data_IF_843007913919
#
_entry.id   IF_843007913919
#
_cell.length_a   1.000
_cell.length_b   1.000
_cell.length_c   1.000
_cell.angle_alpha   90.00
_cell.angle_beta   90.00
_cell.angle_gamma   90.00
#
_symmetry.space_group_name_H-M   'P 1'
#
loop_
_entity.id
_entity.type
_entity.pdbx_description
1 polymer ?
#
# COMPACT_ATOMS: atom_id res chain seq x y z
N UNK A 1 18.34 -19.23 20.13
CA UNK A 1 17.41 -18.98 18.73
C UNK A 1 18.00 -17.54 18.38
N UNK A 2 19.01 -17.33 17.52
CA UNK A 2 18.76 -15.69 16.61
C UNK A 2 17.36 -15.75 15.56
N UNK A 3 16.50 -15.16 15.67
CA UNK A 3 15.47 -15.15 14.85
C UNK A 3 16.32 -14.43 13.50
N UNK A 4 16.31 -15.11 12.33
CA UNK A 4 16.63 -14.05 11.37
C UNK A 4 15.97 -13.14 11.04
N UNK A 5 15.90 -12.16 10.66
CA UNK A 5 14.54 -11.15 10.30
C UNK A 5 14.55 -12.07 8.27
N UNK A 6 13.18 -12.41 8.90
CA UNK A 6 12.78 -12.68 7.55
C UNK A 6 12.15 -11.70 6.91
N UNK A 7 13.28 -11.37 5.92
CA UNK A 7 12.71 -10.07 5.14
C UNK A 7 11.58 -10.48 3.76
N UNK A 8 10.87 -9.56 3.26
CA UNK A 8 9.65 -9.78 2.50
C UNK A 8 10.28 -8.92 1.66
N UNK A 9 9.62 -9.55 0.22
CA UNK A 9 9.57 -8.53 -1.28
C UNK A 9 8.20 -7.78 -0.89
N UNK A 10 8.50 -6.44 -0.97
CA UNK A 10 7.51 -5.18 -1.29
C UNK A 10 7.92 -4.12 -2.19
N UNK A 11 6.81 -3.71 -3.03
CA UNK A 11 6.75 -2.28 -3.35
C UNK A 11 6.43 -0.92 -2.57
N UNK A 12 7.30 -0.31 -2.79
CA UNK A 12 7.24 0.95 -2.03
C UNK A 12 6.55 2.34 -2.70
N UNK A 13 5.75 3.09 -2.10
CA UNK A 13 5.29 4.29 -2.59
C UNK A 13 5.41 5.58 -1.65
N UNK A 14 5.58 6.89 -2.08
CA UNK A 14 5.54 7.56 -1.37
C UNK A 14 4.22 8.66 -1.77
N UNK A 15 3.70 9.42 -0.81
CA UNK A 15 2.52 9.89 -1.24
C UNK A 15 2.52 11.53 -0.41
N UNK A 16 1.36 12.18 -0.96
CA UNK A 16 0.72 13.30 -0.70
C UNK A 16 -0.12 13.91 0.11
N UNK A 17 -0.31 13.47 0.89
CA UNK A 17 -2.07 13.32 1.61
C UNK A 17 -1.51 14.89 2.80
N UNK A 18 -2.78 15.44 3.05
CA UNK A 18 -2.77 16.75 3.89
C UNK A 18 -2.76 16.13 5.28
N UNK A 19 -3.38 14.61 5.48
CA UNK A 19 -3.41 14.45 7.07
C UNK A 19 -3.67 12.89 6.70
N UNK A 20 -3.54 12.40 7.98
CA UNK A 20 -3.25 10.79 7.87
C UNK A 20 -4.33 10.09 7.78
N UNK A 21 -5.92 10.56 8.56
CA UNK A 21 -6.63 10.41 7.96
C UNK A 21 -7.25 10.54 6.61
N UNK A 22 -6.76 10.98 5.75
CA UNK A 22 -6.60 11.14 4.43
C UNK A 22 -6.02 10.45 3.98
N UNK A 23 -4.72 9.65 4.39
CA UNK A 23 -4.19 8.51 3.93
C UNK A 23 -4.49 7.17 4.35
N UNK A 24 -5.55 7.17 5.54
CA UNK A 24 -6.12 5.86 5.81
C UNK A 24 -7.31 5.72 4.53
N UNK A 25 -7.95 6.79 4.51
CA UNK A 25 -9.25 6.50 3.72
C UNK A 25 -8.71 6.06 2.39
N UNK A 26 -7.42 6.75 2.14
CA UNK A 26 -7.06 6.27 0.64
C UNK A 26 -6.16 4.84 0.50
N UNK A 27 -5.67 4.46 1.86
CA UNK A 27 -4.41 3.05 1.67
C UNK A 27 -5.93 1.60 2.05
N UNK A 28 -6.53 2.17 2.76
CA UNK A 28 -7.24 0.79 3.06
C UNK A 28 -9.14 0.78 2.71
N UNK A 29 -9.35 -0.82 3.10
CA UNK A 29 -10.61 -0.59 2.45
C UNK A 29 -11.85 0.06 3.27
N UNK A 30 -12.68 0.28 2.77
CA UNK A 30 -13.70 1.23 3.28
C UNK A 30 -15.04 0.68 3.45
N UNK A 31 -15.87 -0.27 4.43
CA UNK A 31 -16.51 -0.68 4.58
C UNK A 31 -17.46 -0.14 4.89
N UNK A 32 -18.69 -0.22 3.97
CA UNK A 32 -19.76 0.73 4.23
C UNK A 32 -21.13 -0.25 5.17
N UNK A 33 -21.67 0.60 5.74
CA UNK A 33 -22.75 -0.48 6.86
C UNK A 33 -23.77 -0.99 5.83
N UNK A 34 -24.07 -2.80 5.76
CA UNK A 34 -24.94 -3.50 4.95
C UNK A 34 -26.16 -2.57 4.89
N UNK A 35 -26.92 -2.46 3.79
CA UNK A 35 -28.55 -2.22 3.70
C UNK A 35 -29.35 -2.87 5.19
N UNK A 36 -30.48 -1.93 5.26
CA UNK A 36 -31.21 -2.49 6.57
C UNK A 36 -32.20 -3.59 5.63
N UNK A 37 -33.23 -4.38 6.44
CA UNK A 37 -34.26 -5.14 5.91
C UNK A 37 -34.87 -4.38 4.63
N UNK A 38 -35.66 -2.99 4.65
CA UNK A 38 -36.36 -2.18 4.13
C UNK A 38 -35.38 -2.39 3.02
N UNK A 39 -34.11 -2.62 2.58
CA UNK A 39 -33.67 -2.41 1.09
C UNK A 39 -33.85 -3.60 0.19
N UNK A 40 -34.58 -3.06 -1.31
CA UNK A 40 -34.98 -3.52 -2.17
C UNK A 40 -33.26 -4.44 -2.62
N UNK A 41 -33.83 -5.34 -3.69
CA UNK A 41 -32.17 -6.62 -4.04
C UNK A 41 -31.53 -5.50 -4.80
N UNK A 42 -31.85 -4.79 -5.90
CA UNK A 42 -31.37 -3.75 -6.32
C UNK A 42 -30.46 -2.50 -5.68
N UNK A 43 -30.89 -2.21 -4.09
CA UNK A 43 -30.39 -1.59 -3.34
C UNK A 43 -29.12 -2.05 -2.78
N UNK A 44 -29.50 -3.65 -2.22
CA UNK A 44 -28.42 -4.40 -2.09
C UNK A 44 -27.19 -4.56 -2.86
N UNK A 45 -27.78 -5.07 -4.17
CA UNK A 45 -27.26 -5.12 -5.49
C UNK A 45 -25.81 -4.13 -5.37
N UNK A 46 -26.15 -3.18 -5.81
CA UNK A 46 -25.79 -1.77 -6.01
C UNK A 46 -24.66 -1.43 -4.58
N UNK A 47 -24.97 -2.15 -3.38
CA UNK A 47 -24.16 -1.80 -2.17
C UNK A 47 -22.67 -2.86 -2.40
N UNK A 48 -23.68 -4.29 -2.65
CA UNK A 48 -22.38 -5.25 -2.94
C UNK A 48 -21.23 -4.86 -4.22
N UNK A 49 -22.26 -4.04 -5.03
CA UNK A 49 -21.04 -3.88 -6.15
C UNK A 49 -19.78 -2.75 -6.11
N UNK A 50 -20.23 -2.31 -4.65
CA UNK A 50 -19.65 -0.94 -4.79
C UNK A 50 -18.44 -0.98 -3.49
N UNK A 51 -18.99 -2.16 -2.23
CA UNK A 51 -18.35 -2.01 -1.12
C UNK A 51 -17.63 -3.55 -1.03
N UNK A 52 -16.08 -3.26 -0.54
CA UNK A 52 -15.82 -2.33 0.05
C UNK A 52 -15.03 -0.78 -1.06
N UNK A 53 -15.18 0.07 -0.91
CA UNK A 53 -14.40 1.18 -1.72
C UNK A 53 -13.19 0.79 -1.27
N UNK A 54 -12.03 1.18 -2.04
CA UNK A 54 -10.64 1.20 -1.79
C UNK A 54 -9.79 1.90 -2.86
N UNK A 55 -9.56 3.12 -2.76
CA UNK A 55 -8.62 4.25 -3.40
C UNK A 55 -7.43 3.64 -4.42
N UNK A 56 -6.81 3.02 -3.13
CA UNK A 56 -5.32 2.30 -3.61
C UNK A 56 -5.69 1.39 -4.40
N UNK A 57 -6.42 0.35 -4.28
CA UNK A 57 -6.65 -0.15 -5.03
C UNK A 57 -7.43 -0.44 -6.72
N UNK A 58 -7.88 0.58 -6.72
CA UNK A 58 -8.59 1.46 -7.66
C UNK A 58 -7.82 2.53 -8.70
N UNK A 59 -6.74 2.80 -7.98
CA UNK A 59 -6.19 3.40 -8.64
C UNK A 59 -4.73 3.02 -9.28
N UNK A 60 -4.06 2.02 -8.49
CA UNK A 60 -3.47 0.96 -9.21
C UNK A 60 -4.26 0.04 -10.09
N UNK A 61 -5.43 0.26 -10.23
CA UNK A 61 -6.00 -0.80 -11.14
C UNK A 61 -5.43 -2.48 -11.12
N UNK A 62 -5.43 -2.60 -9.73
CA UNK A 62 -5.05 -3.86 -9.23
C UNK A 62 -5.96 -4.41 -8.34
N UNK A 63 -6.36 -6.03 -8.13
CA UNK A 63 -7.09 -6.53 -7.26
C UNK A 63 -5.63 -6.97 -6.02
N UNK A 64 -5.83 -6.70 -4.85
CA UNK A 64 -4.88 -6.48 -3.76
C UNK A 64 -5.43 -7.06 -2.43
N UNK A 65 -4.93 -7.80 -1.97
CA UNK A 65 -4.93 -8.84 -0.87
C UNK A 65 -5.11 -7.42 0.39
N UNK A 66 -5.91 -6.63 1.26
CA UNK A 66 -5.41 -5.57 2.01
C UNK A 66 -4.87 -6.49 3.67
N UNK A 67 -4.64 -7.49 3.58
CA UNK A 67 -3.70 -7.54 4.99
C UNK A 67 -2.25 -7.92 4.37
N UNK A 68 -2.00 -7.44 3.54
CA UNK A 68 -0.61 -7.01 2.95
C UNK A 68 -0.12 -5.57 2.93
N UNK A 69 -1.01 -5.01 2.99
CA UNK A 69 -0.72 -3.40 3.06
C UNK A 69 -0.46 -2.49 3.71
N UNK A 70 0.73 -2.28 3.93
CA UNK A 70 0.86 -1.24 5.70
C UNK A 70 0.60 0.40 5.02
N UNK A 71 0.75 1.53 5.74
CA UNK A 71 0.50 2.90 5.94
C UNK A 71 1.44 3.46 7.08
N UNK A 72 2.52 4.18 6.01
CA UNK A 72 3.67 4.94 7.55
C UNK A 72 3.44 6.48 7.63
N UNK A 73 3.23 7.09 8.34
CA UNK A 73 3.66 8.61 8.23
C UNK A 73 4.83 8.67 8.45
N UNK A 74 5.57 9.79 7.52
CA UNK A 74 6.97 10.13 7.01
C UNK A 74 7.94 10.38 8.22
N UNK A 75 7.20 10.45 9.52
CA UNK A 75 8.13 10.45 10.78
C UNK A 75 8.42 9.23 11.55
N UNK A 76 7.98 8.30 11.06
CA UNK A 76 8.33 6.61 11.13
C UNK A 76 8.99 5.94 10.39
N UNK A 77 9.18 6.80 9.31
CA UNK A 77 9.83 6.38 7.79
C UNK A 77 10.74 5.62 7.94
N UNK A 78 11.86 6.17 8.90
CA UNK A 78 13.59 5.86 8.06
C UNK A 78 13.92 5.02 9.10
N UNK A 79 13.24 4.43 10.66
CA UNK A 79 13.40 3.74 11.42
C UNK A 79 13.20 2.22 10.47
N UNK A 80 11.74 1.89 10.58
CA UNK A 80 10.96 1.49 10.34
C UNK A 80 11.64 0.77 8.79
N UNK A 81 11.20 1.56 8.10
CA UNK A 81 11.35 1.19 6.21
C UNK A 81 13.32 0.41 6.46
N UNK A 82 13.86 1.12 6.74
CA UNK A 82 15.65 0.93 6.97
C UNK A 82 15.53 -0.87 7.41
N UNK A 83 14.71 -0.69 8.36
CA UNK A 83 14.80 -1.99 9.25
C UNK A 83 13.90 -2.94 8.21
N UNK A 84 13.16 -3.01 7.79
CA UNK A 84 12.59 -3.78 6.59
C UNK A 84 13.81 -4.27 5.55
N UNK A 85 14.66 -3.17 5.04
CA UNK A 85 15.35 -3.49 3.37
C UNK A 85 16.42 -4.18 4.27
N UNK A 86 16.94 -5.59 3.38
CA UNK A 86 18.24 -5.76 3.80
C UNK A 86 19.52 -5.52 3.10
N UNK A 87 19.42 -4.61 1.90
CA UNK A 87 20.74 -4.13 1.40
C UNK A 87 20.90 -3.03 1.57
N UNK A 88 22.12 -2.68 1.54
CA UNK A 88 22.65 -1.26 2.11
C UNK A 88 22.65 -0.32 0.94
N UNK A 89 22.68 -1.18 -0.31
CA UNK A 89 22.47 -0.26 -1.67
C UNK A 89 20.92 0.54 -1.68
N UNK A 90 20.16 -0.35 -1.53
CA UNK A 90 18.36 0.05 -0.80
C UNK A 90 18.40 0.69 -0.57
N UNK A 91 18.72 0.51 0.52
CA UNK A 91 18.49 1.84 1.69
C UNK A 91 19.25 3.52 1.42
N UNK A 92 20.19 3.41 0.49
CA UNK A 92 20.75 4.42 0.24
C UNK A 92 19.98 4.80 -1.51
N UNK A 93 19.33 3.99 -2.13
CA UNK A 93 19.06 4.92 -3.41
C UNK A 93 17.01 5.22 -2.39
N UNK A 94 16.60 4.36 -1.55
CA UNK A 94 15.71 4.59 -0.81
C UNK A 94 15.73 6.39 0.02
N UNK A 95 16.73 6.69 0.54
CA UNK A 95 17.30 7.88 0.61
C UNK A 95 17.60 8.80 -0.04
N UNK A 96 17.85 8.77 -1.42
CA UNK A 96 18.01 9.15 -2.79
C UNK A 96 16.80 10.10 -3.29
N UNK A 97 15.94 9.20 -3.12
CA UNK A 97 14.50 9.69 -3.39
C UNK A 97 13.39 10.43 -2.93
N UNK A 98 13.70 9.95 -1.76
CA UNK A 98 12.51 10.90 -0.80
C UNK A 98 12.96 12.00 -0.97
N UNK A 99 11.56 12.96 -1.29
CA UNK A 99 11.51 14.21 -0.96
C UNK A 99 10.79 14.95 -0.10
N UNK A 100 10.84 16.19 0.03
CA UNK A 100 10.45 16.82 1.25
C UNK A 100 9.12 17.02 1.38
N UNK A 101 8.42 16.92 0.22
CA UNK A 101 7.26 16.69 -0.11
C UNK A 101 5.78 15.23 0.64
N UNK A 102 6.56 14.38 0.34
CA UNK A 102 6.55 13.05 0.71
C UNK A 102 5.97 12.92 2.24
N UNK A 103 4.50 13.15 2.29
CA UNK A 103 3.97 12.85 3.85
C UNK A 103 3.60 11.39 4.33
N UNK A 104 3.79 10.45 3.48
CA UNK A 104 3.40 9.14 3.81
C UNK A 104 3.73 8.15 3.04
N UNK A 105 3.91 6.75 2.83
CA UNK A 105 4.67 6.03 2.82
C UNK A 105 3.26 4.38 3.00
N UNK A 106 3.29 3.99 1.36
CA UNK A 106 2.79 2.52 1.59
C UNK A 106 3.29 1.47 1.02
N UNK A 107 3.81 1.00 1.89
CA UNK A 107 4.18 -0.74 1.52
C UNK A 107 2.83 -1.49 0.72
N UNK A 108 3.03 -2.33 -0.49
CA UNK A 108 2.52 -3.25 -1.29
C UNK A 108 2.98 -4.27 -0.76
N UNK A 109 3.05 -5.25 -0.03
CA UNK A 109 3.90 -6.67 0.08
C UNK A 109 3.51 -7.43 -1.60
N UNK A 110 4.77 -8.22 -1.77
CA UNK A 110 4.70 -8.87 -3.11
C UNK A 110 3.45 -10.21 -3.30
N UNK A 111 3.24 -10.75 -1.89
CA UNK A 111 2.14 -11.30 -1.36
C UNK A 111 1.09 -10.74 -1.69
N UNK A 112 0.45 -9.47 -1.23
CA UNK A 112 -0.73 -8.45 -1.62
C UNK A 112 -0.89 -8.59 -3.31
N UNK A 113 -0.30 -8.98 -4.26
CA UNK A 113 -0.74 -9.41 -5.79
C UNK A 113 -0.49 -10.54 -6.24
N UNK A 114 -1.77 -10.95 -7.12
CA UNK A 114 -1.72 -12.09 -7.89
C UNK A 114 -0.83 -13.06 -8.26
N UNK A 115 -0.47 -13.66 -9.13
CA UNK A 115 1.04 -14.45 -9.34
C UNK A 115 1.81 -13.35 -11.10
N UNK A 116 0.47 -12.82 -10.81
CA UNK A 116 1.12 -11.47 -12.11
C UNK A 116 1.39 -10.63 -11.09
N UNK A 117 3.06 -10.29 -11.37
CA UNK A 117 3.49 -9.27 -10.41
C UNK A 117 3.63 -8.47 -11.98
N UNK A 118 2.28 -7.09 -11.43
CA UNK A 118 2.28 -6.22 -12.32
C UNK A 118 3.49 -5.23 -12.72
N UNK A 119 3.72 -4.29 -13.85
CA UNK A 119 4.72 -3.60 -13.86
C UNK A 119 4.05 -2.74 -13.17
N UNK A 120 4.23 -1.86 -12.23
CA UNK A 120 3.92 -1.24 -11.03
C UNK A 120 5.07 0.22 -11.54
N UNK A 121 4.19 1.40 -11.48
CA UNK A 121 4.46 2.47 -11.46
C UNK A 121 3.69 3.66 -10.68
N UNK A 122 4.21 5.27 -10.96
CA UNK A 122 3.58 6.38 -10.19
C UNK A 122 2.14 6.61 -10.52
N UNK A 123 1.82 6.75 -9.78
CA UNK A 123 -0.10 7.59 -10.78
C UNK A 123 -0.24 9.14 -9.79
N UNK A 124 -1.03 9.83 -10.16
CA UNK A 124 -1.47 10.72 -9.72
C UNK A 124 -1.14 11.16 -8.34
N UNK A 125 -1.25 10.34 -7.50
CA UNK A 125 -1.63 10.40 -5.80
C UNK A 125 -0.34 10.04 -5.34
N UNK A 126 0.50 8.78 -5.93
CA UNK A 126 1.19 8.06 -5.51
C UNK A 126 2.56 8.38 -6.06
N UNK A 127 3.91 8.46 -5.58
CA UNK A 127 5.62 8.34 -6.36
C UNK A 127 5.92 6.88 -6.13
N UNK A 128 6.25 5.85 -6.98
CA UNK A 128 6.70 4.50 -7.02
C UNK A 128 8.20 4.62 -6.88
N UNK A 129 8.51 4.23 -5.85
CA UNK A 129 10.02 3.94 -5.06
C UNK A 129 10.98 3.04 -5.57
N UNK A 130 9.81 2.18 -5.82
CA UNK A 130 10.70 0.82 -6.41
C UNK A 130 9.94 -0.30 -5.75
N UNK A 131 10.95 -1.73 -6.33
CA UNK A 131 10.62 -2.65 -5.34
C UNK A 131 11.96 -3.05 -4.54
N UNK A 132 11.30 -3.63 -3.04
CA UNK A 132 12.87 -3.99 -2.18
C UNK A 132 12.96 -5.46 -1.64
N UNK A 133 14.04 -5.58 -1.57
CA UNK A 133 14.35 -7.17 -1.08
C UNK A 133 14.04 -7.96 -2.16
N UNK A 134 13.93 -7.81 -3.47
CA UNK A 134 14.17 -8.48 -4.42
C UNK A 134 14.09 -10.02 -4.57
N UNK A 135 13.51 -10.94 -4.79
CA UNK A 135 14.29 -12.39 -4.77
C UNK A 135 14.66 -12.31 -6.53
N UNK A 136 16.29 -12.60 -6.32
CA UNK A 136 16.90 -12.73 -7.54
C UNK A 136 17.41 -14.37 -8.13
N UNK A 137 16.67 -14.16 -8.84
CA UNK A 137 16.63 -15.54 -10.67
C UNK A 137 18.27 -16.29 -9.87
#
# INVERSE_FOLDING_TARGET
MSEQPSFFTFHLFAARFASHAEAELFAFEQWEAEPGPEASDAQYQAWEDSNPSWRLAQELGLHLDSDFIELLPREEYPRYLESLISSEAERQRLHSQIASEHSHFILVASAALDDQQPALQGTTTLDYLGLFNPILP
#
